data_IF_415012731991
#
_entry.id   IF_415012731991
#
_cell.length_a   1.000
_cell.length_b   1.000
_cell.length_c   1.000
_cell.angle_alpha   90.00
_cell.angle_beta   90.00
_cell.angle_gamma   90.00
#
_symmetry.space_group_name_H-M   'P 1'
#
loop_
_entity.id
_entity.type
_entity.pdbx_description
1 polymer ?
#
# COMPACT_ATOMS: atom_id res chain seq x y z
N UNK A 1 -17.53 -28.02 -37.59
CA UNK A 1 -16.46 -26.91 -37.94
C UNK A 1 -16.26 -25.67 -37.43
N UNK A 2 -17.50 -25.48 -36.13
CA UNK A 2 -16.93 -24.22 -35.10
C UNK A 2 -15.52 -24.14 -34.17
N UNK A 3 -15.23 -25.61 -33.96
CA UNK A 3 -13.79 -25.75 -33.05
C UNK A 3 -12.54 -25.15 -33.53
N UNK A 4 -12.52 -25.63 -34.58
CA UNK A 4 -10.87 -25.09 -35.60
C UNK A 4 -11.30 -23.28 -35.78
N UNK A 5 -12.32 -22.77 -35.64
CA UNK A 5 -12.33 -21.34 -35.87
C UNK A 5 -12.00 -20.92 -34.39
N UNK A 6 -12.41 -21.08 -33.04
CA UNK A 6 -12.68 -20.72 -31.96
C UNK A 6 -10.82 -20.96 -31.34
N UNK A 7 -10.18 -22.33 -31.71
CA UNK A 7 -9.00 -22.34 -31.50
C UNK A 7 -8.30 -21.12 -32.33
N UNK A 8 -8.23 -20.95 -33.16
CA UNK A 8 -7.61 -20.29 -34.32
C UNK A 8 -7.87 -18.54 -33.90
N UNK A 9 -8.83 -18.04 -33.26
CA UNK A 9 -8.83 -16.63 -32.33
C UNK A 9 -8.37 -17.22 -30.92
N UNK A 10 -8.67 -18.09 -30.08
CA UNK A 10 -7.98 -17.78 -29.16
C UNK A 10 -6.19 -17.98 -29.18
N UNK A 11 -5.57 -18.76 -30.05
CA UNK A 11 -4.23 -18.84 -30.35
C UNK A 11 -4.03 -17.16 -30.61
N UNK A 12 -4.12 -16.45 -31.95
CA UNK A 12 -4.26 -15.04 -32.07
C UNK A 12 -4.13 -14.40 -30.73
N UNK A 13 -5.13 -14.41 -30.10
CA UNK A 13 -5.54 -13.72 -29.24
C UNK A 13 -4.19 -14.02 -28.10
N UNK A 14 -4.00 -14.90 -27.77
CA UNK A 14 -2.84 -15.54 -27.06
C UNK A 14 -1.33 -15.05 -27.57
N UNK A 15 -1.30 -14.92 -28.70
CA UNK A 15 -0.06 -14.56 -29.18
C UNK A 15 0.04 -13.12 -29.25
N UNK A 16 -1.37 -12.03 -29.45
CA UNK A 16 -1.18 -10.71 -28.91
C UNK A 16 -1.41 -10.34 -27.26
N UNK A 17 -1.93 -11.26 -26.53
CA UNK A 17 -1.80 -11.17 -25.20
C UNK A 17 -0.20 -10.87 -24.54
N UNK A 18 0.93 -11.71 -25.32
CA UNK A 18 1.74 -11.89 -24.62
C UNK A 18 3.08 -11.24 -25.51
N UNK A 19 2.48 -10.35 -26.10
CA UNK A 19 2.95 -9.03 -27.05
C UNK A 19 3.67 -10.10 -28.49
N UNK A 20 3.51 -10.78 -29.08
CA UNK A 20 3.78 -11.45 -30.19
C UNK A 20 3.19 -10.88 -31.47
N UNK A 21 4.05 -10.49 -32.54
CA UNK A 21 3.82 -10.28 -33.78
C UNK A 21 2.49 -11.34 -34.46
N UNK A 22 1.54 -10.76 -34.96
CA UNK A 22 0.25 -11.77 -35.51
C UNK A 22 0.66 -10.97 -36.92
N UNK A 23 1.22 -12.12 -38.01
CA UNK A 23 1.07 -11.90 -39.55
C UNK A 23 -0.28 -12.71 -40.15
N UNK A 24 -0.75 -11.46 -40.95
CA UNK A 24 -1.69 -12.41 -41.63
C UNK A 24 -1.30 -13.68 -42.46
N UNK A 25 -0.50 -13.71 -43.27
CA UNK A 25 -0.06 -14.57 -44.25
C UNK A 25 0.62 -16.18 -43.59
N UNK A 26 1.62 -15.68 -42.30
CA UNK A 26 1.57 -16.92 -41.48
C UNK A 26 0.41 -17.33 -40.86
N UNK A 27 -0.58 -17.24 -39.85
CA UNK A 27 -1.80 -17.71 -39.32
C UNK A 27 -2.19 -18.05 -40.65
N UNK A 28 -2.61 -17.87 -41.52
CA UNK A 28 -3.24 -18.16 -42.89
C UNK A 28 -2.78 -19.65 -43.44
N UNK A 29 -1.47 -19.82 -43.56
CA UNK A 29 -0.83 -20.83 -43.73
C UNK A 29 -0.87 -21.53 -42.52
N UNK A 30 -0.57 -21.72 -41.08
CA UNK A 30 -1.06 -22.43 -40.30
C UNK A 30 -2.11 -22.86 -39.99
N UNK A 31 -3.39 -22.37 -40.25
CA UNK A 31 -4.28 -22.83 -40.03
C UNK A 31 -5.29 -23.29 -41.52
N UNK A 32 -4.60 -23.11 -42.31
CA UNK A 32 -5.22 -23.47 -43.44
C UNK A 32 -6.39 -22.91 -44.35
N UNK A 33 -6.30 -21.87 -43.75
CA UNK A 33 -7.56 -20.67 -44.27
C UNK A 33 -7.00 -19.12 -44.80
N UNK A 34 -7.65 -18.74 -45.93
CA UNK A 34 -7.25 -17.37 -46.15
C UNK A 34 -7.12 -16.17 -45.50
N UNK A 35 -6.06 -15.36 -45.56
CA UNK A 35 -6.21 -14.18 -45.21
C UNK A 35 -7.33 -13.50 -44.87
N UNK A 36 -8.07 -13.63 -45.17
CA UNK A 36 -9.45 -12.53 -45.06
C UNK A 36 -9.82 -13.41 -43.83
N UNK A 37 -10.31 -14.89 -43.81
CA UNK A 37 -10.73 -15.14 -42.73
C UNK A 37 -9.75 -14.88 -41.10
N UNK A 38 -8.70 -15.10 -41.55
CA UNK A 38 -7.84 -14.10 -40.13
C UNK A 38 -8.04 -13.13 -40.02
N UNK A 39 -8.14 -11.72 -41.16
CA UNK A 39 -8.44 -10.84 -40.99
C UNK A 39 -9.91 -10.40 -39.93
N UNK A 40 -11.06 -11.38 -40.21
CA UNK A 40 -12.04 -10.99 -39.54
C UNK A 40 -12.18 -11.79 -38.01
N UNK A 41 -11.17 -12.72 -37.85
CA UNK A 41 -10.63 -13.23 -36.56
C UNK A 41 -10.17 -11.53 -35.78
N UNK A 42 -9.29 -11.23 -36.31
CA UNK A 42 -8.61 -9.75 -35.73
C UNK A 42 -9.41 -8.96 -35.40
N UNK A 43 -10.70 -8.69 -36.55
CA UNK A 43 -11.85 -7.71 -36.31
C UNK A 43 -12.64 -8.47 -35.57
N UNK A 44 -12.68 -9.46 -34.77
CA UNK A 44 -13.76 -10.22 -34.23
C UNK A 44 -12.65 -9.69 -32.60
N UNK A 45 -11.82 -10.03 -32.27
CA UNK A 45 -10.55 -9.66 -30.97
C UNK A 45 -10.97 -7.96 -31.19
N UNK A 46 -10.87 -7.21 -31.71
CA UNK A 46 -11.23 -5.60 -31.57
C UNK A 46 -12.12 -5.50 -31.17
N UNK A 47 -13.44 -5.71 -32.06
CA UNK A 47 -14.72 -5.56 -31.35
C UNK A 47 -15.09 -5.90 -30.04
N UNK A 48 -14.57 -7.20 -29.54
CA UNK A 48 -14.36 -7.86 -28.44
C UNK A 48 -13.80 -6.73 -27.33
N UNK A 49 -12.60 -6.17 -27.46
CA UNK A 49 -11.55 -4.85 -26.63
C UNK A 49 -12.52 -3.68 -26.90
N UNK A 50 -12.94 -3.09 -27.80
CA UNK A 50 -13.90 -1.73 -27.76
C UNK A 50 -15.34 -2.19 -26.79
N UNK A 51 -15.66 -3.25 -26.95
CA UNK A 51 -16.74 -3.56 -25.94
C UNK A 51 -16.16 -3.53 -24.15
N UNK A 52 -15.02 -4.05 -24.43
CA UNK A 52 -14.88 -4.05 -22.66
C UNK A 52 -14.06 -2.65 -22.49
N UNK A 53 -13.68 -2.08 -23.20
CA UNK A 53 -13.08 -0.23 -22.71
C UNK A 53 -14.10 0.24 -22.47
N UNK A 54 -15.24 0.19 -22.31
CA UNK A 54 -16.22 0.79 -21.79
C UNK A 54 -16.94 0.19 -20.21
N UNK A 55 -15.81 -0.87 -20.12
CA UNK A 55 -16.33 -1.12 -18.52
C UNK A 55 -15.14 -0.53 -17.54
N UNK A 56 -13.90 -0.74 -17.44
CA UNK A 56 -13.13 -1.10 -16.56
C UNK A 56 -11.74 -0.28 -16.80
N UNK A 57 -12.07 0.85 -17.73
CA UNK A 57 -11.07 1.97 -18.16
C UNK A 57 -9.85 1.18 -18.63
N UNK A 58 -9.95 0.30 -19.45
CA UNK A 58 -8.56 -0.27 -20.19
C UNK A 58 -9.14 -0.12 -21.80
N UNK A 59 -8.23 0.62 -22.48
CA UNK A 59 -8.31 0.90 -23.83
C UNK A 59 -6.98 -0.21 -24.51
N UNK A 60 -7.49 -1.63 -24.56
CA UNK A 60 -6.68 -2.01 -25.46
C UNK A 60 -6.83 -2.03 -27.13
N UNK A 61 -5.90 -2.15 -28.19
CA UNK A 61 -6.46 -1.95 -29.11
C UNK A 61 -5.45 -2.76 -29.87
N UNK A 62 -6.18 -3.49 -31.37
CA UNK A 62 -5.00 -4.32 -31.90
C UNK A 62 -4.91 -3.30 -32.92
N UNK A 63 -3.41 -3.19 -33.14
CA UNK A 63 -2.46 -2.28 -34.24
C UNK A 63 -1.90 -2.43 -35.11
N UNK A 64 -2.07 -2.13 -36.71
CA UNK A 64 -1.44 -2.68 -37.48
C UNK A 64 -0.48 -2.21 -37.84
N UNK A 65 0.78 -2.69 -38.13
CA UNK A 65 2.41 -2.24 -38.61
C UNK A 65 2.48 -2.18 -39.74
N UNK A 66 2.52 -1.39 -40.28
CA UNK A 66 2.80 -1.11 -41.81
C UNK A 66 3.70 -2.05 -42.27
N UNK A 67 5.07 -1.50 -41.67
CA UNK A 67 6.66 -1.73 -42.01
C UNK A 67 6.47 -3.77 -41.55
N UNK A 68 6.06 -4.06 -41.08
CA UNK A 68 6.22 -5.33 -40.93
C UNK A 68 4.61 -6.26 -41.00
N UNK A 69 4.37 -5.58 -41.61
CA UNK A 69 2.89 -6.59 -42.32
C UNK A 69 2.26 -7.83 -41.03
N UNK A 70 2.12 -6.90 -39.80
CA UNK A 70 2.03 -7.67 -38.78
C UNK A 70 1.02 -6.85 -37.61
N UNK A 71 0.04 -7.51 -37.03
CA UNK A 71 -1.08 -6.72 -35.61
C UNK A 71 0.08 -6.85 -34.19
N UNK A 72 -0.07 -6.03 -33.72
CA UNK A 72 0.14 -6.21 -32.34
C UNK A 72 -1.24 -5.48 -31.33
N UNK A 73 -0.90 -6.19 -30.15
CA UNK A 73 -1.76 -5.38 -29.12
C UNK A 73 -0.92 -3.92 -28.44
N UNK A 74 -1.60 -3.44 -28.67
CA UNK A 74 -1.05 -1.83 -27.60
C UNK A 74 -2.29 -1.59 -26.66
N UNK A 75 -0.99 -2.01 -25.46
CA UNK A 75 -2.31 -1.80 -24.20
C UNK A 75 -1.78 -0.47 -23.87
N UNK A 76 -2.60 0.63 -23.94
CA UNK A 76 -2.73 1.64 -23.34
C UNK A 76 -3.43 1.47 -21.59
N UNK A 77 -2.54 1.47 -20.99
CA UNK A 77 -3.15 1.54 -19.52
C UNK A 77 -2.43 2.78 -19.39
N UNK A 78 -3.78 3.40 -19.16
CA UNK A 78 -3.93 4.77 -18.53
C UNK A 78 -3.47 4.70 -17.35
N UNK A 79 -3.03 3.50 -16.55
CA UNK A 79 -2.25 3.06 -15.23
C UNK A 79 -1.55 2.62 -14.87
N UNK A 80 -0.66 2.57 -16.34
CA UNK A 80 0.88 1.65 -15.62
C UNK A 80 1.67 2.78 -15.30
N UNK A 81 2.27 2.60 -13.88
CA UNK A 81 3.14 3.21 -13.58
C UNK A 81 4.84 3.31 -14.53
N UNK A 82 4.73 4.62 -14.14
CA UNK A 82 6.42 5.00 -15.16
C UNK A 82 7.24 4.53 -14.65
N UNK A 83 8.37 4.44 -15.35
CA UNK A 83 9.41 3.87 -14.60
C UNK A 83 9.93 4.34 -13.17
N UNK A 84 10.13 5.50 -13.31
CA UNK A 84 10.31 6.81 -11.97
C UNK A 84 9.57 6.42 -10.98
N UNK A 85 8.44 5.82 -11.08
CA UNK A 85 7.28 5.81 -10.20
C UNK A 85 7.24 4.54 -9.90
N UNK A 86 8.13 3.76 -10.07
CA UNK A 86 8.23 2.40 -9.56
C UNK A 86 9.12 2.00 -9.08
N UNK A 87 10.39 3.00 -9.38
CA UNK A 87 12.22 3.21 -9.22
C UNK A 87 11.62 3.74 -7.42
N UNK A 88 10.79 5.12 -7.41
CA UNK A 88 10.66 5.59 -6.30
C UNK A 88 9.74 5.02 -5.25
N UNK A 89 8.91 3.78 -5.27
CA UNK A 89 8.15 2.90 -5.01
C UNK A 89 9.32 1.96 -4.23
N UNK A 90 10.41 0.87 -4.97
CA UNK A 90 10.96 0.48 -4.47
C UNK A 90 12.20 1.10 -4.01
N UNK A 91 12.55 2.24 -3.80
CA UNK A 91 13.33 2.99 -3.31
C UNK A 91 12.78 3.14 -1.56
N UNK A 92 11.30 3.56 -1.32
CA UNK A 92 10.60 3.96 -0.16
C UNK A 92 10.49 2.41 0.43
N UNK A 93 10.20 0.99 -0.19
CA UNK A 93 10.37 -0.26 0.35
C UNK A 93 11.28 -0.20 0.98
N UNK A 94 12.71 -0.41 -0.14
CA UNK A 94 14.09 -0.66 0.68
C UNK A 94 14.27 -0.41 1.54
N UNK A 95 14.17 1.48 1.68
CA UNK A 95 14.33 2.20 2.95
C UNK A 95 13.56 2.11 3.99
N UNK A 96 12.14 1.45 3.96
CA UNK A 96 11.34 1.28 5.21
C UNK A 96 11.32 0.15 6.16
N UNK A 97 12.21 -0.69 5.02
CA UNK A 97 12.17 -2.22 5.28
C UNK A 97 11.17 -2.88 6.38
N UNK A 98 9.93 -3.06 5.76
CA UNK A 98 8.76 -3.72 6.28
C UNK A 98 8.55 -5.22 6.81
N UNK A 99 9.32 -5.59 5.98
CA UNK A 99 9.38 -7.01 5.32
C UNK A 99 10.23 -8.01 5.34
N UNK A 100 10.25 -9.31 5.71
CA UNK A 100 11.36 -10.30 5.24
C UNK A 100 12.20 -10.38 4.05
N UNK A 101 13.53 -10.56 4.37
CA UNK A 101 14.53 -10.49 3.19
C UNK A 101 13.35 -11.25 1.58
N UNK A 102 13.10 -12.26 2.16
CA UNK A 102 12.59 -13.29 1.16
C UNK A 102 11.19 -12.76 0.86
N UNK A 103 10.06 -11.77 1.58
CA UNK A 103 9.35 -10.84 1.16
C UNK A 103 9.31 -9.78 0.14
N UNK A 104 10.33 -9.66 0.76
CA UNK A 104 10.66 -7.87 0.16
C UNK A 104 11.36 -8.18 -1.56
N UNK A 105 12.55 -9.65 -1.65
CA UNK A 105 12.81 -9.41 -2.89
C UNK A 105 11.81 -10.12 -3.56
N UNK A 106 10.55 -11.03 -3.67
CA UNK A 106 9.94 -11.53 -4.23
C UNK A 106 8.85 -10.63 -4.71
N UNK A 107 8.67 -9.43 -3.98
CA UNK A 107 8.05 -8.31 -4.16
C UNK A 107 8.45 -7.24 -5.18
N UNK A 108 9.75 -7.15 -5.18
CA UNK A 108 10.82 -6.56 -6.09
C UNK A 108 10.57 -7.04 -7.25
N UNK A 109 10.90 -8.23 -7.38
CA UNK A 109 11.22 -8.93 -8.58
C UNK A 109 9.63 -9.16 -9.16
N UNK A 110 8.53 -9.08 -8.60
CA UNK A 110 7.14 -8.81 -9.32
C UNK A 110 7.18 -7.56 -9.77
N UNK A 111 6.89 -6.46 -8.64
CA UNK A 111 6.99 -4.87 -9.73
C UNK A 111 7.89 -4.51 -10.43
N UNK A 112 8.94 -5.23 -10.72
CA UNK A 112 9.93 -4.72 -12.10
C UNK A 112 9.26 -5.52 -13.15
N UNK A 113 8.95 -6.90 -13.41
CA UNK A 113 8.48 -8.07 -13.85
C UNK A 113 7.02 -7.12 -14.35
N UNK A 114 6.20 -7.28 -13.38
CA UNK A 114 4.79 -6.79 -13.67
C UNK A 114 4.50 -5.42 -14.51
N UNK A 115 5.20 -4.22 -14.14
CA UNK A 115 4.72 -2.71 -14.28
C UNK A 115 6.32 -2.14 -15.13
N UNK A 116 7.36 -2.69 -15.03
CA UNK A 116 8.21 -2.06 -15.98
C UNK A 116 8.78 -2.32 -17.18
N UNK A 117 8.44 -2.09 -18.18
CA UNK A 117 8.54 -2.34 -19.83
C UNK A 117 9.56 -3.15 -20.00
N UNK A 118 9.81 -4.72 -20.62
CA UNK A 118 10.85 -5.66 -20.50
C UNK A 118 12.50 -4.80 -20.61
N UNK A 119 12.24 -3.95 -22.00
CA UNK A 119 13.93 -3.19 -22.02
C UNK A 119 14.04 -2.59 -21.50
N UNK A 120 13.23 -2.06 -19.84
CA UNK A 120 13.79 -1.23 -19.03
C UNK A 120 14.35 -1.77 -17.75
N UNK A 121 13.54 -3.34 -17.51
CA UNK A 121 13.51 -3.53 -16.39
C UNK A 121 15.41 -4.32 -15.87
N UNK A 122 16.44 -4.61 -16.74
CA UNK A 122 17.60 -4.65 -16.52
C UNK A 122 17.94 -3.27 -15.73
N UNK A 123 17.61 -1.81 -16.34
CA UNK A 123 18.49 -0.89 -15.95
C UNK A 123 17.80 -0.43 -14.50
N UNK A 124 16.25 -0.74 -14.02
CA UNK A 124 15.33 -0.31 -13.16
C UNK A 124 16.03 -1.63 -11.70
N UNK A 125 16.21 -2.80 -12.27
CA UNK A 125 16.75 -3.75 -11.41
C UNK A 125 18.11 -3.45 -10.77
N UNK A 126 19.01 -3.19 -11.81
CA UNK A 126 20.17 -2.26 -11.49
C UNK A 126 20.67 -1.16 -10.30
N UNK A 127 19.46 -0.16 -10.68
CA UNK A 127 19.53 1.08 -9.49
C UNK A 127 19.18 0.53 -8.27
N UNK A 128 18.38 -0.20 -7.57
CA UNK A 128 18.01 -0.88 -6.17
C UNK A 128 19.07 -2.35 -6.13
N UNK A 129 19.69 -3.14 -7.06
CA UNK A 129 20.65 -4.21 -6.80
C UNK A 129 21.55 -3.60 -5.56
N UNK A 130 22.19 -2.81 -4.95
CA UNK A 130 23.34 -2.69 -4.08
C UNK A 130 22.25 -2.32 -2.63
N UNK A 131 20.87 -1.83 -2.91
CA UNK A 131 19.87 -1.78 -1.90
C UNK A 131 19.26 -3.11 -1.41
N UNK A 132 18.80 -3.47 -2.22
CA UNK A 132 18.55 -5.03 -2.06
C UNK A 132 19.22 -5.93 -1.86
N UNK A 133 20.64 -5.94 -2.23
CA UNK A 133 21.69 -6.97 -1.76
C UNK A 133 21.76 -6.44 -0.17
N UNK A 134 22.01 -5.35 0.32
CA UNK A 134 22.16 -4.88 1.35
C UNK A 134 21.22 -4.86 2.69
N UNK A 135 20.06 -5.32 1.67
CA UNK A 135 18.72 -5.05 2.74
C UNK A 135 18.80 -6.17 3.83
N UNK A 136 18.74 -4.96 4.91
CA UNK A 136 18.38 -5.80 6.63
C UNK A 136 17.10 -5.91 6.76
N UNK A 137 16.55 -6.85 6.84
CA UNK A 137 14.91 -7.63 7.11
C UNK A 137 14.66 -6.66 8.79
N UNK A 138 13.45 -6.76 9.15
CA UNK A 138 13.26 -6.88 10.27
C UNK A 138 13.55 -7.87 11.58
N UNK A 139 14.04 -7.66 12.72
CA UNK A 139 14.31 -8.60 13.75
C UNK A 139 13.17 -9.83 14.01
N UNK A 140 11.59 -9.46 13.89
CA UNK A 140 10.70 -9.96 14.02
C UNK A 140 10.46 -11.27 12.75
N UNK A 141 11.33 -11.36 12.08
CA UNK A 141 11.67 -12.46 11.05
C UNK A 141 9.95 -13.01 10.62
N UNK A 142 8.93 -12.34 11.11
CA UNK A 142 7.64 -12.54 10.60
C UNK A 142 6.77 -12.59 9.63
N UNK A 143 6.44 -13.78 8.46
CA UNK A 143 5.75 -13.16 7.27
C UNK A 143 4.38 -12.97 7.81
N UNK A 144 3.27 -11.83 7.42
CA UNK A 144 2.39 -11.49 7.77
C UNK A 144 1.51 -10.89 6.83
N UNK A 145 1.98 -11.09 5.27
CA UNK A 145 1.03 -10.20 4.52
C UNK A 145 -0.20 -10.67 4.62
N UNK A 146 -0.51 -11.75 4.40
CA UNK A 146 -1.74 -12.94 4.70
C UNK A 146 -2.85 -12.11 5.86
N UNK A 147 -1.85 -11.96 7.36
CA UNK A 147 -2.73 -12.08 7.85
C UNK A 147 -3.44 -10.10 8.15
N UNK A 148 -2.41 -9.67 7.51
CA UNK A 148 -2.81 -7.90 7.19
C UNK A 148 -4.01 -8.13 6.30
N UNK A 149 -3.92 -9.04 5.21
CA UNK A 149 -5.09 -9.00 4.24
C UNK A 149 -6.49 -9.59 4.76
N UNK A 150 -6.06 -10.24 5.96
CA UNK A 150 -7.39 -11.39 6.60
C UNK A 150 -7.97 -10.00 7.27
N UNK A 151 -6.95 -9.28 8.14
CA UNK A 151 -7.31 -7.89 8.94
C UNK A 151 -8.31 -6.90 8.17
N UNK A 152 -8.08 -6.23 6.98
CA UNK A 152 -8.01 -5.09 6.02
C UNK A 152 -9.91 -5.96 5.90
N UNK A 153 -9.64 -7.34 5.15
CA UNK A 153 -11.47 -7.98 4.79
C UNK A 153 -12.30 -7.28 6.10
N UNK A 154 -11.50 -7.93 7.43
CA UNK A 154 -12.52 -7.92 8.91
C UNK A 154 -12.82 -6.49 8.80
N UNK A 155 -12.06 -5.45 8.11
CA UNK A 155 -12.43 -3.98 8.61
C UNK A 155 -13.51 -3.56 7.70
N UNK A 156 -13.43 -4.18 6.04
CA UNK A 156 -14.06 -3.61 5.23
C UNK A 156 -15.80 -4.46 5.40
N UNK A 157 -15.94 -5.63 6.27
CA UNK A 157 -16.84 -6.11 6.22
C UNK A 157 -17.34 -6.02 8.07
N UNK A 158 -16.51 -5.14 8.51
CA UNK A 158 -17.06 -4.75 9.62
C UNK A 158 -17.17 -6.16 11.13
N UNK A 159 -16.36 -7.00 10.45
CA UNK A 159 -16.59 -8.76 11.54
C UNK A 159 -15.12 -7.93 12.55
N UNK A 160 -15.85 -8.63 13.65
CA UNK A 160 -14.82 -8.96 14.82
C UNK A 160 -13.58 -9.89 14.86
N UNK A 161 -12.63 -9.69 15.19
CA UNK A 161 -11.50 -10.59 14.88
C UNK A 161 -11.03 -11.00 16.31
N UNK A 162 -10.61 -11.95 16.36
CA UNK A 162 -9.90 -12.34 17.87
C UNK A 162 -8.40 -12.38 17.46
N UNK A 163 -7.47 -12.22 18.83
CA UNK A 163 -5.81 -11.71 18.10
C UNK A 163 -5.45 -12.75 19.71
N UNK A 164 -4.23 -13.31 19.03
CA UNK A 164 -3.15 -13.92 20.82
C UNK A 164 -2.13 -12.87 20.33
N UNK A 165 -1.72 -12.09 20.98
CA UNK A 165 -1.21 -10.72 20.87
C UNK A 165 -0.07 -11.00 21.86
N UNK A 166 1.12 -10.93 21.26
CA UNK A 166 2.65 -11.29 22.20
C UNK A 166 3.11 -9.60 22.08
N UNK A 167 3.23 -9.27 23.64
CA UNK A 167 3.61 -8.00 24.16
C UNK A 167 5.24 -7.85 24.31
N UNK A 168 5.07 -6.66 24.39
CA UNK A 168 7.33 -6.24 24.76
C UNK A 168 7.40 -6.93 25.95
N UNK A 169 6.87 -7.54 26.74
CA UNK A 169 7.28 -8.50 27.87
C UNK A 169 7.16 -9.85 27.55
N UNK A 170 6.50 -10.24 26.66
CA UNK A 170 6.75 -11.53 25.85
C UNK A 170 5.41 -12.07 26.19
N UNK A 171 4.84 -11.40 27.34
CA UNK A 171 3.72 -12.39 27.60
C UNK A 171 2.44 -12.37 26.10
N UNK A 172 1.99 -13.52 26.60
CA UNK A 172 1.06 -13.29 25.33
C UNK A 172 -0.85 -13.28 26.03
N UNK A 173 -1.30 -12.27 25.21
CA UNK A 173 -2.53 -12.04 25.86
C UNK A 173 -3.72 -12.19 24.70
N UNK A 174 -4.96 -13.00 24.81
CA UNK A 174 -6.56 -12.73 23.78
C UNK A 174 -7.15 -11.65 23.63
N UNK A 175 -7.12 -10.87 22.45
CA UNK A 175 -8.18 -10.07 22.93
C UNK A 175 -9.00 -10.42 21.80
N UNK A 176 -10.37 -9.63 22.14
CA UNK A 176 -11.35 -9.83 21.06
C UNK A 176 -11.42 -7.95 20.94
N UNK A 177 -11.36 -8.01 19.23
CA UNK A 177 -11.42 -6.25 18.84
C UNK A 177 -12.50 -6.03 17.82
N UNK A 178 -12.62 -4.70 17.52
CA UNK A 178 -13.25 -4.19 16.56
C UNK A 178 -12.11 -3.16 15.84
N UNK A 179 -11.85 -4.23 14.56
CA UNK A 179 -10.86 -3.49 13.67
C UNK A 179 -11.36 -2.30 12.92
N UNK A 180 -9.81 -1.23 13.36
CA UNK A 180 -10.71 -0.12 12.59
C UNK A 180 -10.00 0.31 10.87
N UNK A 181 -8.62 0.50 11.50
CA UNK A 181 -7.83 0.44 10.15
C UNK A 181 -6.15 -0.03 10.14
N UNK A 182 -5.13 -0.37 8.83
CA UNK A 182 -3.85 -0.34 8.95
C UNK A 182 -3.67 0.11 8.69
N UNK A 183 -2.03 0.73 9.58
CA UNK A 183 -1.54 1.93 9.33
C UNK A 183 -0.07 1.37 9.24
N UNK A 184 0.77 2.48 8.49
CA UNK A 184 2.47 2.28 8.54
C UNK A 184 3.14 3.06 9.36
N UNK A 185 4.02 3.17 10.09
CA UNK A 185 5.03 3.85 10.72
C UNK A 185 6.29 3.62 10.48
N UNK A 186 7.37 4.19 10.30
CA UNK A 186 9.01 3.81 10.74
C UNK A 186 9.20 2.33 9.62
N UNK A 187 9.07 1.35 10.36
CA UNK A 187 9.63 -0.15 9.55
C UNK A 187 8.47 -0.63 9.69
N UNK A 188 7.13 -0.97 10.27
CA UNK A 188 6.09 -1.68 10.85
C UNK A 188 4.54 -1.79 10.69
N UNK A 189 3.89 -2.42 10.32
CA UNK A 189 2.47 -1.89 10.19
C UNK A 189 1.56 -2.35 11.48
N UNK A 190 0.54 -1.52 11.48
CA UNK A 190 -0.24 -1.31 13.01
C UNK A 190 -1.67 -1.33 12.94
N UNK A 191 -2.44 -2.27 13.61
CA UNK A 191 -3.75 -2.24 13.76
C UNK A 191 -4.02 -1.44 14.33
N UNK A 192 -5.33 -0.50 14.36
CA UNK A 192 -5.49 0.05 15.22
C UNK A 192 -7.20 -0.46 15.31
N UNK A 193 -7.82 -0.65 16.67
CA UNK A 193 -8.47 -1.28 17.18
C UNK A 193 -9.48 -0.64 18.43
N UNK A 194 -10.26 -0.66 18.44
CA UNK A 194 -11.30 -0.79 19.67
C UNK A 194 -11.46 -2.45 20.26
N UNK A 195 -11.16 -2.28 21.78
CA UNK A 195 -11.15 -3.69 22.75
C UNK A 195 -12.70 -4.34 22.52
N UNK A 196 -13.10 -5.21 22.91
CA UNK A 196 -14.75 -5.73 22.87
C UNK A 196 -14.95 -6.21 24.15
N UNK A 197 -14.02 -6.03 25.58
CA UNK A 197 -13.64 -6.74 26.58
C UNK A 197 -13.63 -5.45 27.58
N UNK A 198 -14.96 -5.70 28.57
CA UNK A 198 -15.48 -3.96 29.55
C UNK A 198 -14.11 -4.51 30.67
N UNK A 199 -13.82 -5.62 31.11
CA UNK A 199 -12.96 -5.73 31.99
C UNK A 199 -11.53 -4.99 31.62
N UNK A 200 -11.04 -5.98 30.66
CA UNK A 200 -10.06 -4.87 30.38
C UNK A 200 -9.83 -3.66 29.75
N UNK A 201 -10.97 -3.11 29.59
CA UNK A 201 -10.99 -1.80 29.88
C UNK A 201 -11.41 -0.93 30.81
N UNK A 202 -11.25 -1.19 31.98
CA UNK A 202 -11.34 -1.12 33.22
C UNK A 202 -10.20 -1.08 33.79
N UNK A 203 -9.29 -2.01 33.66
CA UNK A 203 -8.37 -2.16 34.04
C UNK A 203 -7.06 -1.30 33.32
N UNK A 204 -7.04 -0.71 32.65
CA UNK A 204 -5.88 -0.09 31.59
C UNK A 204 -6.48 1.41 31.35
N UNK A 205 -7.34 2.06 31.60
CA UNK A 205 -8.18 3.17 30.96
C UNK A 205 -8.82 3.72 32.35
N UNK A 206 -8.18 4.69 32.76
CA UNK A 206 -8.99 5.60 33.55
C UNK A 206 -10.12 6.48 33.86
N UNK A 207 -10.78 6.44 31.90
CA UNK A 207 -11.67 6.53 31.39
C UNK A 207 -12.84 5.70 30.86
N UNK A 208 -13.65 5.31 31.39
CA UNK A 208 -14.45 3.84 30.71
C UNK A 208 -14.90 4.54 29.14
N UNK A 209 -14.94 5.73 28.50
CA UNK A 209 -15.43 6.34 27.42
C UNK A 209 -13.92 6.75 26.45
N UNK A 210 -12.64 6.86 26.79
CA UNK A 210 -12.10 6.87 25.91
C UNK A 210 -12.16 6.28 24.57
N UNK A 211 -12.28 7.53 24.13
CA UNK A 211 -12.79 6.98 22.35
C UNK A 211 -11.14 6.56 21.60
N UNK A 212 -10.06 6.37 22.29
CA UNK A 212 -8.86 5.93 21.75
C UNK A 212 -8.79 4.84 21.42
N UNK A 213 -8.67 4.42 19.88
CA UNK A 213 -8.14 2.92 19.38
C UNK A 213 -6.91 2.34 20.42
N UNK A 214 -6.94 1.45 20.43
CA UNK A 214 -5.31 0.26 20.87
C UNK A 214 -4.95 0.02 19.38
N UNK A 215 -3.64 0.38 19.85
CA UNK A 215 -2.80 0.15 18.98
C UNK A 215 -1.54 -0.77 18.86
N UNK A 216 -1.79 -2.45 18.14
CA UNK A 216 -0.89 -3.48 17.92
C UNK A 216 -0.29 -3.40 16.84
N UNK A 217 1.14 -3.98 17.01
CA UNK A 217 1.68 -4.13 15.73
C UNK A 217 1.37 -5.49 15.16
N UNK A 218 1.20 -5.48 13.79
CA UNK A 218 1.09 -6.95 13.08
C UNK A 218 1.67 -8.11 13.14
N UNK A 219 2.94 -7.48 13.25
CA UNK A 219 4.18 -8.62 13.24
C UNK A 219 4.07 -9.33 14.72
N UNK A 220 3.33 -8.57 15.62
CA UNK A 220 3.36 -9.13 17.12
C UNK A 220 2.12 -10.33 17.04
N UNK A 221 0.79 -10.07 16.19
CA UNK A 221 0.01 -11.39 16.39
C UNK A 221 0.52 -12.41 15.95
N UNK A 222 0.23 -13.60 17.34
CA UNK A 222 0.50 -14.69 16.81
C UNK A 222 -0.56 -15.57 16.09
N UNK A 223 -1.55 -15.51 16.78
CA UNK A 223 -2.88 -16.21 16.37
C UNK A 223 -3.88 -14.88 15.47
N UNK A 224 -4.75 -15.30 14.33
CA UNK A 224 -5.68 -14.21 13.99
C UNK A 224 -7.08 -15.07 13.66
N UNK A 225 -7.79 -14.74 14.28
CA UNK A 225 -9.31 -15.50 13.92
C UNK A 225 -10.59 -14.22 13.62
N UNK A 226 -11.00 -14.28 12.19
CA UNK A 226 -12.24 -13.53 11.66
C UNK A 226 -13.49 -14.10 12.52
N UNK A 227 -14.15 -13.63 13.23
CA UNK A 227 -15.08 -13.70 13.72
C UNK A 227 -16.75 -13.49 12.87
N UNK A 228 -17.34 -14.36 12.65
CA UNK A 228 -18.58 -14.28 12.20
C UNK A 228 -19.79 -13.32 13.00
N UNK A 229 -19.55 -12.49 13.56
CA UNK A 229 -20.27 -11.38 14.50
C UNK A 229 -19.71 -10.76 13.88
N UNK A 230 -20.34 -9.44 13.34
CA UNK A 230 -20.31 -8.18 13.02
C UNK A 230 -20.48 -6.76 13.97
N UNK A 231 -19.71 -6.01 14.40
CA UNK A 231 -20.14 -5.09 14.79
C UNK A 231 -20.22 -3.51 13.61
N UNK A 232 -21.33 -2.57 14.91
CA UNK A 232 -21.48 -1.17 14.17
C UNK A 232 -20.94 -0.33 15.17
N UNK A 233 -20.28 1.08 13.92
CA UNK A 233 -19.84 2.03 14.52
C UNK A 233 -21.06 2.84 13.96
N UNK A 234 -21.31 4.05 14.93
CA UNK A 234 -22.22 4.97 14.53
C UNK A 234 -21.18 5.91 13.89
N UNK A 235 -22.02 6.57 12.43
CA UNK A 235 -21.21 7.21 12.06
C UNK A 235 -20.66 8.68 12.17
N UNK A 236 -20.86 9.27 13.44
CA UNK A 236 -20.70 9.85 14.56
C UNK A 236 -19.26 9.74 15.02
N UNK A 237 -18.82 8.41 15.30
CA UNK A 237 -17.95 7.57 16.17
C UNK A 237 -16.91 6.85 15.31
N UNK A 238 -17.23 7.44 13.76
CA UNK A 238 -16.42 6.83 12.47
C UNK A 238 -15.01 7.46 13.25
N UNK A 239 -13.71 6.16 12.85
CA UNK A 239 -12.31 6.79 13.05
C UNK A 239 -12.32 7.08 11.71
N UNK A 240 -11.19 8.00 11.81
CA UNK A 240 -10.79 8.83 10.47
C UNK A 240 -8.82 8.80 10.83
N UNK A 241 -8.85 7.56 9.91
CA UNK A 241 -7.23 7.45 9.91
C UNK A 241 -5.94 8.29 9.20
N UNK A 242 -6.66 9.27 8.36
CA UNK A 242 -5.88 10.01 7.68
C UNK A 242 -5.97 11.23 8.64
N UNK A 243 -6.88 11.58 9.42
CA UNK A 243 -6.64 12.87 10.64
C UNK A 243 -6.19 12.27 11.99
N UNK A 244 -5.80 11.18 12.46
CA UNK A 244 -5.22 10.54 13.12
C UNK A 244 -3.93 10.09 12.65
N UNK A 245 -3.76 10.05 11.54
CA UNK A 245 -1.95 10.29 11.45
C UNK A 245 -1.33 10.93 11.20
N UNK A 246 -1.99 12.60 11.06
CA UNK A 246 -1.69 13.59 11.11
C UNK A 246 -1.39 14.25 12.70
N UNK A 247 -1.94 13.64 13.63
CA UNK A 247 -1.27 13.66 14.95
C UNK A 247 -0.60 12.95 15.90
N UNK A 248 -0.48 11.75 15.02
CA UNK A 248 0.07 10.47 15.96
C UNK A 248 1.82 10.49 15.36
N UNK A 249 2.68 10.73 16.67
CA UNK A 249 4.07 10.15 16.22
C UNK A 249 4.09 8.98 16.69
N UNK A 250 5.27 7.99 15.96
CA UNK A 250 5.71 6.90 16.68
C UNK A 250 4.91 5.50 16.22
N UNK A 251 3.84 5.67 16.37
CA UNK A 251 2.32 5.22 17.07
C UNK A 251 2.09 4.89 18.55
N UNK A 252 2.82 5.68 18.93
CA UNK A 252 2.67 5.96 20.69
C UNK A 252 1.10 7.11 20.57
N UNK A 253 -0.14 6.01 20.89
CA UNK A 253 -1.28 6.93 21.38
C UNK A 253 -1.44 7.42 22.63
N UNK A 254 -2.55 8.21 22.42
CA UNK A 254 -3.11 8.41 24.16
C UNK A 254 -3.94 9.83 23.47
N UNK A 255 -4.25 10.86 24.90
CA UNK A 255 -5.17 11.47 24.83
C UNK A 255 -4.74 12.84 23.67
N UNK A 256 -5.16 13.72 23.30
CA UNK A 256 -4.64 14.82 22.35
C UNK A 256 -4.70 15.95 22.88
N UNK A 257 -3.28 16.30 22.88
CA UNK A 257 -2.71 17.25 23.43
C UNK A 257 -2.32 18.45 22.42
N UNK A 258 -2.07 19.93 23.14
CA UNK A 258 -1.42 20.87 22.06
C UNK A 258 0.14 20.70 22.50
N UNK A 259 0.89 21.25 21.63
CA UNK A 259 2.08 21.12 21.95
C UNK A 259 2.56 22.73 21.72
N UNK A 260 3.25 23.34 22.15
CA UNK A 260 4.32 24.78 21.67
C UNK A 260 5.43 25.06 21.51
N UNK A 261 5.82 25.12 20.99
CA UNK A 261 7.69 25.17 20.98
C UNK A 261 8.09 25.75 19.93
N UNK A 262 9.64 26.60 20.17
CA UNK A 262 9.83 27.50 18.79
C UNK A 262 11.16 26.53 18.41
N UNK A 263 11.18 27.55 17.29
CA UNK A 263 12.32 26.44 16.22
C UNK A 263 13.03 27.88 15.90
N UNK A 264 14.13 27.28 14.64
CA UNK A 264 14.94 28.08 13.94
C UNK A 264 14.38 28.27 12.74
N UNK A 265 14.92 29.02 11.79
CA UNK A 265 14.08 29.25 10.86
C UNK A 265 14.82 27.42 9.58
N UNK A 266 15.84 27.39 9.51
CA UNK A 266 16.68 25.92 8.89
C UNK A 266 15.53 25.12 9.19
N UNK A 267 14.74 25.17 10.30
CA UNK A 267 14.64 24.06 10.59
C UNK A 267 12.85 23.73 10.92
N UNK A 268 12.15 24.88 10.36
CA UNK A 268 10.88 25.72 10.32
C UNK A 268 10.02 24.13 8.87
N UNK A 269 10.63 23.96 7.77
CA UNK A 269 10.18 23.36 6.81
C UNK A 269 10.31 21.93 7.18
N UNK A 270 11.17 21.52 7.86
CA UNK A 270 10.94 19.76 8.47
C UNK A 270 10.00 19.36 9.56
N UNK A 271 9.76 20.94 10.05
CA UNK A 271 9.04 20.95 11.64
C UNK A 271 7.49 20.58 10.66
N UNK A 272 7.02 21.46 10.06
CA UNK A 272 5.74 21.57 9.53
C UNK A 272 5.44 20.06 8.46
N UNK A 273 6.57 19.50 7.64
CA UNK A 273 6.33 18.62 7.12
C UNK A 273 5.87 17.28 8.26
N UNK A 274 7.13 17.16 8.82
CA UNK A 274 6.58 16.19 10.60
C UNK A 274 5.59 15.98 11.07
N UNK A 275 5.08 17.73 11.13
CA UNK A 275 3.66 18.11 11.99
C UNK A 275 2.58 18.50 11.28
N UNK A 276 2.04 17.66 10.64
CA UNK A 276 0.76 18.43 9.55
C UNK A 276 -0.28 19.76 9.98
N UNK A 277 -0.13 19.36 11.35
CA UNK A 277 -0.97 20.17 12.32
C UNK A 277 -0.55 21.72 12.86
N UNK A 278 1.06 21.59 12.74
CA UNK A 278 1.69 22.50 13.58
C UNK A 278 1.08 23.85 12.17
N UNK A 279 1.38 25.09 13.03
CA UNK A 279 0.91 26.21 12.81
C UNK A 279 1.76 27.19 13.23
N UNK A 280 2.38 28.46 12.63
CA UNK A 280 3.21 29.56 13.02
C UNK A 280 3.02 30.43 13.53
N UNK A 281 2.39 30.77 15.09
CA UNK A 281 1.89 31.58 15.93
C UNK A 281 2.27 32.77 15.97
N UNK A 282 3.95 33.03 15.70
CA UNK A 282 4.41 34.28 15.74
C UNK A 282 6.17 34.01 15.43
N UNK A 283 6.50 34.84 14.60
CA UNK A 283 8.03 34.98 14.79
C UNK A 283 8.88 36.11 15.48
N UNK A 284 9.60 35.86 15.96
CA UNK A 284 10.95 37.14 16.78
C UNK A 284 12.18 36.38 16.46
N UNK A 285 12.77 37.59 16.54
CA UNK A 285 14.13 37.37 16.55
C UNK A 285 14.64 36.13 15.82
N UNK A 286 14.38 35.95 14.61
CA UNK A 286 14.76 34.45 13.52
C UNK A 286 14.34 33.32 14.17
N UNK A 287 13.53 32.89 15.83
CA UNK A 287 12.59 31.85 15.62
C UNK A 287 11.37 32.30 15.47
N UNK A 288 10.90 30.97 15.19
CA UNK A 288 9.27 30.94 15.17
C UNK A 288 8.53 29.79 16.07
N UNK A 289 7.52 30.72 16.83
CA UNK A 289 7.28 30.05 17.73
C UNK A 289 5.94 28.98 17.05
N UNK A 290 5.86 27.73 17.16
CA UNK A 290 4.66 26.65 16.62
C UNK A 290 4.05 26.40 17.62
N UNK A 291 2.35 26.04 17.08
CA UNK A 291 1.47 25.28 17.85
C UNK A 291 1.43 24.35 17.03
N UNK A 292 0.81 23.09 17.86
CA UNK A 292 0.85 21.83 17.29
C UNK A 292 -0.68 20.76 17.82
N UNK A 293 -1.30 20.41 16.94
CA UNK A 293 -2.10 19.04 17.68
C UNK A 293 -1.80 17.53 17.33
N UNK A 294 -1.65 17.03 18.81
CA UNK A 294 -0.80 15.74 18.70
C UNK A 294 -1.43 14.91 19.61
N UNK A 295 -1.25 13.43 19.18
CA UNK A 295 -2.22 12.42 20.05
C UNK A 295 -0.88 12.00 20.85
N UNK A 296 -0.84 11.42 22.32
CA UNK A 296 -0.30 10.77 23.12
C UNK A 296 1.38 11.27 23.23
N UNK A 297 2.10 10.76 23.99
CA UNK A 297 3.58 11.01 24.22
C UNK A 297 5.05 10.76 23.20
N UNK A 298 4.29 10.51 22.04
CA UNK A 298 5.50 10.26 20.43
C UNK A 298 5.81 11.58 20.29
N UNK A 299 5.66 12.34 20.33
CA UNK A 299 5.85 13.57 19.78
C UNK A 299 7.30 14.10 20.64
N UNK A 300 7.11 13.68 22.31
CA UNK A 300 8.23 14.23 22.95
C UNK A 300 9.28 13.50 23.13
N UNK A 301 9.37 12.19 22.40
CA UNK A 301 10.31 11.23 22.04
C UNK A 301 10.94 12.27 20.41
N UNK A 302 10.00 12.42 19.44
CA UNK A 302 10.94 13.22 18.48
C UNK A 302 11.36 14.80 18.92
N UNK A 303 10.75 15.21 19.58
CA UNK A 303 11.25 16.15 20.16
C UNK A 303 12.96 16.28 20.49
N UNK A 304 13.00 15.29 21.82
CA UNK A 304 14.19 15.12 21.98
C UNK A 304 15.13 14.72 21.46
N UNK A 305 14.78 13.99 20.41
CA UNK A 305 15.49 13.90 18.96
C UNK A 305 15.84 14.59 18.28
N UNK A 306 15.55 16.30 18.17
CA UNK A 306 15.80 16.90 17.67
C UNK A 306 17.12 18.16 18.30
N UNK A 307 17.55 17.77 19.54
CA UNK A 307 18.10 18.47 20.55
C UNK A 307 17.83 19.94 20.74
N UNK A 308 19.34 20.51 20.55
CA UNK A 308 18.92 22.19 20.34
C UNK A 308 18.10 22.93 19.61
N UNK A 309 17.32 22.22 18.59
CA UNK A 309 17.14 22.66 17.07
C UNK A 309 15.55 23.23 17.96
N UNK A 310 14.91 22.31 18.58
CA UNK A 310 13.40 23.02 19.33
C UNK A 310 13.47 23.06 20.99
N UNK A 311 13.06 24.50 20.85
CA UNK A 311 12.94 25.10 22.71
C UNK A 311 11.19 24.70 23.09
N UNK A 312 11.01 23.74 23.92
CA UNK A 312 9.96 23.97 24.55
C UNK A 312 9.23 24.82 25.22
N UNK A 313 7.96 25.23 25.10
CA UNK A 313 7.63 26.27 25.60
C UNK A 313 5.84 26.06 26.67
N UNK A 314 6.51 26.08 27.35
CA UNK A 314 5.09 26.00 28.48
C UNK A 314 4.11 26.40 28.15
#
# INVERSE_FOLDING_TARGET
>A
MDGKKVDRILDIYTRLLSGKKVNLTEIAYEYGVSERSVQRDINDIRNFYDNEASSDGYENYVKYISEKKSYILENTFKASLSNSEILAICKILLQTRPFTKDEMTSLLERLIECCVPEANRKMVGELIANEAFHYAEPKHKKKFIDDMWKVAEAISTANFIEINYKKTDETVVVRKLKPLAIMFSEHYFYLTAFIDDEDTIREKFDVLNDSFPTIYRIDRITKLKVLDKKFHIPYSSRFEEGEFLKRIQFMYGGKLRRIKFKCEKNSLEAILDRLPTANIVSEKEGKYLILAEVFGDGVDMWIRSQGDRIEIVE
#
